data_IF_287489344905
#
_entry.id   IF_287489344905
#
_cell.length_a   1.000
_cell.length_b   1.000
_cell.length_c   1.000
_cell.angle_alpha   90.00
_cell.angle_beta   90.00
_cell.angle_gamma   90.00
#
_symmetry.space_group_name_H-M   'P 1'
#
loop_
_entity.id
_entity.type
_entity.pdbx_description
1 polymer ?
#
# COMPACT_ATOMS: atom_id res chain seq x y z
N UNK A 1 -6.02 -18.17 -14.17
CA UNK A 1 -5.89 -17.29 -13.10
C UNK A 1 -7.12 -16.47 -12.81
N UNK A 2 -7.06 -16.02 -11.52
CA UNK A 2 -8.53 -16.02 -11.03
C UNK A 2 -9.15 -14.37 -11.46
N UNK A 3 -10.31 -14.25 -11.53
CA UNK A 3 -10.76 -12.50 -12.01
C UNK A 3 -9.92 -11.56 -10.60
N UNK A 4 -9.90 -12.01 -9.77
CA UNK A 4 -9.59 -11.27 -8.41
C UNK A 4 -7.94 -10.63 -8.48
N UNK A 5 -7.11 -11.45 -8.72
CA UNK A 5 -5.78 -10.85 -8.98
C UNK A 5 -5.72 -10.18 -10.15
N UNK A 6 -6.04 -10.34 -11.14
CA UNK A 6 -6.42 -9.42 -12.14
C UNK A 6 -6.56 -8.38 -11.80
N UNK A 7 -7.76 -7.71 -11.34
CA UNK A 7 -8.52 -6.76 -10.42
C UNK A 7 -7.45 -6.21 -9.77
N UNK A 8 -7.37 -7.02 -8.66
CA UNK A 8 -5.72 -6.35 -7.90
C UNK A 8 -4.52 -5.96 -8.13
N UNK A 9 -4.14 -6.38 -9.37
CA UNK A 9 -3.07 -6.04 -10.02
C UNK A 9 -3.37 -4.83 -10.31
N UNK A 10 -5.08 -4.52 -11.36
CA UNK A 10 -5.10 -3.56 -12.03
C UNK A 10 -4.66 -2.58 -11.26
N UNK A 11 -5.83 -2.89 -9.82
CA UNK A 11 -5.76 -1.57 -8.43
C UNK A 11 -4.26 -0.96 -8.29
N UNK A 12 -3.16 -1.98 -8.17
CA UNK A 12 -2.09 -1.55 -7.89
C UNK A 12 -1.56 -0.88 -8.42
N UNK A 13 -1.82 -1.12 -9.77
CA UNK A 13 -0.77 -0.78 -11.06
C UNK A 13 -1.27 0.93 -10.88
N UNK A 14 -2.72 1.31 -10.70
CA UNK A 14 -3.92 2.78 -11.00
C UNK A 14 -3.32 3.38 -9.84
N UNK A 15 -3.04 2.80 -8.72
CA UNK A 15 -2.77 3.07 -7.39
C UNK A 15 -0.81 3.96 -7.52
N UNK A 16 -0.51 3.13 -8.13
CA UNK A 16 1.12 3.50 -8.63
C UNK A 16 1.17 4.74 -9.29
N UNK A 17 0.43 4.80 -10.73
CA UNK A 17 0.38 5.41 -11.25
C UNK A 17 -0.21 7.06 -10.70
N UNK A 18 -1.12 7.05 -9.94
CA UNK A 18 -1.57 7.59 -9.12
C UNK A 18 -0.56 8.79 -8.29
N UNK A 19 -0.05 8.04 -7.11
CA UNK A 19 1.08 8.10 -6.19
C UNK A 19 2.56 8.93 -7.47
N UNK A 20 2.33 8.23 -8.37
CA UNK A 20 3.65 8.89 -9.57
C UNK A 20 3.00 10.86 -9.66
N UNK A 21 1.86 10.76 -10.24
CA UNK A 21 1.14 12.10 -10.25
C UNK A 21 1.28 12.96 -9.37
N UNK A 22 1.26 12.34 -8.08
CA UNK A 22 1.18 13.28 -6.87
C UNK A 22 2.39 13.47 -6.34
N UNK A 23 3.94 13.45 -6.93
CA UNK A 23 5.01 13.63 -6.87
C UNK A 23 5.89 12.59 -5.64
N UNK A 24 5.13 11.36 -5.62
CA UNK A 24 5.77 10.14 -4.89
C UNK A 24 6.99 9.80 -5.94
N UNK A 25 8.14 9.08 -5.37
CA UNK A 25 8.92 8.23 -6.05
C UNK A 25 8.98 6.61 -5.77
N UNK A 26 8.28 5.97 -7.27
CA UNK A 26 8.24 4.17 -6.72
C UNK A 26 9.33 3.40 -6.31
N UNK A 27 9.87 3.28 -5.32
CA UNK A 27 10.94 2.36 -4.97
C UNK A 27 10.80 1.10 -5.32
N UNK A 28 9.85 0.15 -5.38
CA UNK A 28 9.30 -0.84 -4.85
C UNK A 28 7.74 -1.27 -5.42
N UNK A 29 7.39 -2.50 -6.04
CA UNK A 29 5.85 -2.48 -6.14
C UNK A 29 5.96 -4.07 -5.70
N UNK A 30 5.03 -4.68 -5.42
CA UNK A 30 5.05 -6.05 -4.82
C UNK A 30 5.77 -6.59 -4.74
N UNK A 31 6.68 -5.77 -3.37
CA UNK A 31 7.96 -6.50 -2.72
C UNK A 31 7.77 -7.65 -1.87
N UNK A 32 8.47 -8.31 -1.65
CA UNK A 32 8.18 -9.89 -1.33
C UNK A 32 9.86 -10.37 -0.71
N UNK A 33 9.28 -10.90 0.68
CA UNK A 33 11.49 -11.37 1.65
C UNK A 33 10.35 -12.33 2.74
N UNK A 34 10.95 -13.83 2.12
CA UNK A 34 10.12 -15.43 2.97
C UNK A 34 8.24 -14.96 2.48
N UNK A 35 7.76 -15.08 4.06
CA UNK A 35 6.09 -14.43 3.94
C UNK A 35 5.70 -12.98 3.82
N UNK A 36 7.14 -12.21 3.85
CA UNK A 36 6.43 -10.59 4.12
C UNK A 36 6.33 -10.24 3.12
N UNK A 37 5.48 -9.48 2.75
CA UNK A 37 4.83 -8.73 1.42
C UNK A 37 4.58 -7.19 1.70
N UNK A 38 4.97 -6.40 0.69
CA UNK A 38 4.71 -4.72 0.59
C UNK A 38 4.23 -4.73 -0.53
N UNK A 39 2.74 -4.07 -1.09
CA UNK A 39 2.00 -3.74 -2.06
C UNK A 39 2.93 -2.60 -3.01
N UNK A 40 3.20 -1.23 -2.36
CA UNK A 40 3.74 -0.35 -2.83
C UNK A 40 4.93 0.05 -1.62
N UNK A 41 5.85 0.58 -2.04
CA UNK A 41 7.29 1.23 -1.36
C UNK A 41 7.63 2.27 -1.98
N UNK A 42 7.11 3.98 -1.91
CA UNK A 42 7.71 4.97 -2.50
C UNK A 42 8.44 6.10 -1.41
N UNK A 43 9.25 6.86 -2.01
CA UNK A 43 9.78 7.62 -2.03
C UNK A 43 8.82 8.82 -1.88
N UNK A 44 9.21 10.03 -0.36
CA UNK A 44 8.21 11.22 -0.70
C UNK A 44 8.66 12.21 0.55
N UNK A 45 9.04 13.66 0.23
CA UNK A 45 9.24 14.66 1.35
C UNK A 45 10.36 13.72 2.27
N UNK A 46 11.06 13.26 2.31
CA UNK A 46 12.42 12.83 2.92
C UNK A 46 11.41 11.62 3.97
N UNK A 47 10.41 11.12 3.27
CA UNK A 47 9.73 9.68 4.39
C UNK A 47 9.47 8.72 2.98
N UNK A 48 9.77 7.47 4.00
CA UNK A 48 9.53 6.35 3.08
C UNK A 48 8.44 5.75 3.89
N UNK A 49 7.80 5.82 2.23
CA UNK A 49 5.88 5.67 2.19
C UNK A 49 6.11 4.32 1.67
N UNK A 50 4.89 3.15 3.00
CA UNK A 50 4.70 2.03 2.68
C UNK A 50 2.78 2.45 2.52
N UNK A 51 2.74 1.46 0.94
CA UNK A 51 1.55 1.79 0.90
C UNK A 51 0.77 0.46 1.08
N UNK A 52 -0.39 0.02 1.58
CA UNK A 52 -1.14 -0.68 1.13
C UNK A 52 -2.70 -0.42 0.05
N UNK A 53 -2.34 -1.57 -0.80
CA UNK A 53 -3.54 -1.33 -1.97
C UNK A 53 -4.79 -2.11 -1.53
N UNK A 54 -5.76 -1.61 -1.44
CA UNK A 54 -7.44 -2.18 -1.73
C UNK A 54 -8.29 -1.91 -2.52
N UNK A 55 -8.22 -3.14 -3.46
CA UNK A 55 -9.02 -3.12 -4.98
C UNK A 55 -10.21 -3.78 -4.78
N UNK A 56 -11.60 -3.06 -5.09
CA UNK A 56 -12.55 -3.28 -4.81
C UNK A 56 -13.42 -3.11 -6.34
N UNK A 57 -14.58 -3.87 -6.77
CA UNK A 57 -15.31 -4.00 -8.20
C UNK A 57 -16.88 -3.30 -7.56
N UNK A 58 -17.38 -2.87 -6.17
CA UNK A 58 -18.26 -1.88 -6.05
C UNK A 58 -17.98 -1.47 -4.89
N UNK A 59 -19.09 0.09 -4.68
CA UNK A 59 -18.75 1.30 -3.34
C UNK A 59 -19.15 0.58 -2.23
N UNK A 60 -19.73 -0.86 -1.65
CA UNK A 60 -20.01 -1.40 -0.16
C UNK A 60 -18.99 -0.99 0.64
N UNK A 61 -19.48 0.25 1.67
CA UNK A 61 -18.88 1.59 2.01
C UNK A 61 -18.25 0.03 3.75
N UNK A 62 -16.89 0.38 3.48
CA UNK A 62 -16.12 -0.45 4.43
C UNK A 62 -15.54 1.02 5.53
N UNK A 63 -15.72 1.25 6.55
CA UNK A 63 -14.73 2.78 6.85
C UNK A 63 -13.41 2.38 6.50
N UNK A 64 -12.45 3.39 6.06
CA UNK A 64 -11.07 2.66 5.70
C UNK A 64 -10.39 2.16 7.11
N UNK A 65 -10.48 2.70 8.11
CA UNK A 65 -9.98 1.93 9.80
C UNK A 65 -10.48 0.56 9.87
N UNK A 66 -11.78 0.10 9.28
CA UNK A 66 -11.65 -1.52 9.06
C UNK A 66 -11.35 -2.03 7.91
N UNK A 67 -10.28 -1.20 7.43
CA UNK A 67 -9.71 -1.71 5.86
C UNK A 67 -8.55 -2.59 6.10
N UNK A 68 -8.42 -2.52 7.08
CA UNK A 68 -6.98 -3.07 7.38
C UNK A 68 -6.91 -3.80 9.00
N UNK A 69 -7.19 -4.84 9.41
CA UNK A 69 -7.36 -5.57 10.68
C UNK A 69 -5.76 -5.07 11.13
N UNK A 70 -5.86 -5.88 12.80
CA UNK A 70 -4.40 -5.59 13.30
C UNK A 70 -3.57 -6.57 12.67
N UNK A 71 -4.13 -7.85 12.17
CA UNK A 71 -2.98 -8.76 11.92
C UNK A 71 -2.40 -8.46 10.95
N UNK A 72 -3.36 -7.60 10.01
CA UNK A 72 -2.46 -7.00 8.63
C UNK A 72 -1.68 -5.67 9.06
N UNK A 73 -1.70 -4.42 9.80
CA UNK A 73 -1.40 -3.96 10.53
C UNK A 73 0.21 -4.60 10.80
N UNK A 74 0.22 -5.41 11.68
CA UNK A 74 1.25 -6.04 11.93
C UNK A 74 2.44 -7.19 11.27
N UNK A 75 1.92 -7.37 10.21
CA UNK A 75 2.37 -7.86 9.40
C UNK A 75 3.55 -7.15 8.48
N UNK A 76 2.95 -6.06 8.00
CA UNK A 76 2.92 -4.79 7.26
C UNK A 76 3.81 -4.11 8.30
N UNK A 77 4.29 -3.20 9.12
CA UNK A 77 4.82 -3.22 10.67
C UNK A 77 6.52 -4.05 10.01
N UNK A 78 5.61 -5.27 10.26
CA UNK A 78 7.31 -6.22 9.85
C UNK A 78 7.88 -6.19 8.68
N UNK A 79 7.40 -6.35 7.57
CA UNK A 79 7.63 -5.95 6.42
C UNK A 79 8.07 -4.86 6.29
N UNK A 80 8.10 -3.83 6.38
CA UNK A 80 8.81 -2.30 6.32
C UNK A 80 10.04 -2.35 7.46
N UNK A 81 10.04 -3.03 8.51
CA UNK A 81 11.02 -3.20 9.18
C UNK A 81 12.28 -4.00 8.88
N UNK A 82 11.62 -5.46 8.16
CA UNK A 82 12.80 -6.34 7.00
C UNK A 82 13.34 -5.27 5.68
N UNK A 83 12.23 -4.98 4.90
CA UNK A 83 12.49 -3.79 4.14
C UNK A 83 13.83 -2.50 4.25
N UNK A 84 13.37 -1.93 5.23
CA UNK A 84 14.21 -0.87 5.53
C UNK A 84 15.76 -1.34 6.08
N UNK A 85 15.78 -3.08 6.47
CA UNK A 85 17.02 -3.52 7.00
C UNK A 85 17.81 -4.09 5.92
N UNK A 86 17.22 -4.58 5.32
CA UNK A 86 17.74 -5.18 3.89
C UNK A 86 17.89 -3.89 3.30
N UNK A 87 17.64 -2.79 2.64
CA UNK A 87 18.35 -1.95 1.88
C UNK A 87 19.04 -0.37 2.94
N UNK A 88 19.20 -0.97 4.16
CA UNK A 88 20.14 -0.22 5.06
C UNK A 88 19.71 1.59 4.62
N UNK A 89 17.96 1.56 5.09
CA UNK A 89 17.46 2.94 4.90
C UNK A 89 17.58 3.63 6.33
N UNK A 90 17.72 5.18 5.99
CA UNK A 90 17.57 5.73 7.40
C UNK A 90 16.64 7.04 6.91
N UNK A 91 15.03 6.70 7.08
CA UNK A 91 14.03 7.55 6.84
C UNK A 91 12.91 7.54 7.75
N UNK A 92 11.89 8.42 8.58
CA UNK A 92 11.05 7.78 9.11
C UNK A 92 9.94 7.55 7.41
N UNK A 93 9.40 6.58 8.34
CA UNK A 93 8.15 5.49 7.74
C UNK A 93 7.12 6.33 7.56
N UNK A 94 5.52 5.99 6.87
CA UNK A 94 4.93 6.48 6.57
C UNK A 94 4.07 5.47 6.17
N UNK A 95 3.08 4.85 6.70
CA UNK A 95 1.42 3.92 6.40
C UNK A 95 0.60 4.58 5.56
N UNK A 96 0.51 4.29 4.68
CA UNK A 96 -0.77 4.90 3.88
C UNK A 96 -1.90 3.88 3.26
N UNK A 97 -3.15 4.27 3.09
CA UNK A 97 -3.92 2.89 2.20
C UNK A 97 -4.24 3.80 1.08
N UNK A 98 -4.50 3.04 0.18
CA UNK A 98 -4.91 3.07 -1.20
C UNK A 98 -5.99 2.52 -1.25
N UNK A 99 -7.22 3.01 -1.68
CA UNK A 99 -8.49 2.22 -2.36
C UNK A 99 -8.51 2.70 -3.71
N UNK A 100 -8.53 1.53 -4.35
CA UNK A 100 -9.15 1.28 -5.55
C UNK A 100 -10.54 0.83 -5.94
N UNK A 101 -11.10 1.68 -6.21
CA UNK A 101 -12.79 1.13 -6.70
C UNK A 101 -13.33 1.34 -7.99
N UNK A 102 -13.43 0.44 -8.80
CA UNK A 102 -14.24 0.39 -10.22
C UNK A 102 -13.59 -0.96 -10.80
N UNK A 103 -13.44 -0.65 -12.12
CA UNK A 103 -12.71 -1.44 -13.19
C UNK A 103 -11.71 -1.27 -13.77
N UNK A 104 -10.37 -2.05 -14.07
CA UNK A 104 -9.58 -2.04 -15.03
C UNK A 104 -9.66 -0.17 -15.98
N UNK A 105 -9.16 0.34 -15.95
CA UNK A 105 -8.57 1.74 -16.70
C UNK A 105 -9.79 2.45 -16.36
N UNK A 106 -10.71 2.67 -15.42
CA UNK A 106 -11.75 3.45 -14.52
C UNK A 106 -11.82 3.41 -13.27
N UNK A 107 -10.83 3.25 -12.17
CA UNK A 107 -10.93 3.23 -10.70
C UNK A 107 -11.08 4.74 -10.44
N UNK A 108 -11.46 4.67 -9.21
CA UNK A 108 -11.81 5.76 -8.88
C UNK A 108 -10.62 5.59 -7.18
N UNK A 109 -9.65 6.30 -7.40
CA UNK A 109 -8.79 6.56 -6.44
C UNK A 109 -8.89 7.41 -5.18
N UNK A 110 -9.26 6.79 -3.90
CA UNK A 110 -8.52 7.41 -2.67
C UNK A 110 -7.60 7.00 -1.73
N UNK A 111 -6.63 8.06 -1.19
CA UNK A 111 -5.36 8.22 -0.74
C UNK A 111 -6.00 8.29 0.96
N UNK A 112 -5.61 7.50 1.67
CA UNK A 112 -5.73 7.79 2.88
C UNK A 112 -4.21 7.71 3.39
N UNK A 113 -3.87 9.31 3.72
CA UNK A 113 -2.17 9.11 4.52
C UNK A 113 -2.19 9.01 5.81
N UNK A 114 -1.45 8.58 6.43
CA UNK A 114 -1.32 8.03 7.87
C UNK A 114 -2.43 7.71 8.62
N UNK A 115 -2.62 6.20 7.48
CA UNK A 115 -3.28 5.38 8.22
C UNK A 115 -3.63 4.64 9.31
N UNK A 116 -2.58 4.65 9.88
CA UNK A 116 -2.17 4.08 11.18
C UNK A 116 -0.49 4.24 11.39
N UNK A 117 -0.75 4.42 12.90
CA UNK A 117 0.69 4.09 13.27
C UNK A 117 1.48 2.82 13.34
N UNK A 118 2.63 2.52 13.39
CA UNK A 118 3.13 1.30 14.25
C UNK A 118 2.57 1.13 15.48
N UNK A 119 1.75 -0.03 15.71
CA UNK A 119 1.67 -0.37 17.07
C UNK A 119 3.06 -0.76 17.90
N UNK A 120 3.18 0.34 19.29
CA UNK A 120 3.85 -0.67 20.30
C UNK A 120 3.54 -2.04 20.74
N UNK A 121 4.51 -3.19 20.48
CA UNK A 121 4.32 -4.26 20.37
C UNK A 121 5.28 -4.65 21.60
#
# INVERSE_FOLDING_TARGET
MSAHNILGKAGEDAAAKYLEQNGYTIRDRNWRKNHLELDIVADKDKELIIVEVKTRSNTDYIEPQDAVNWQKIRRIVVAADAYIKHFCLDAPVRFDIITAVGEPGAFRIEHLKEAFYPPMF
#
